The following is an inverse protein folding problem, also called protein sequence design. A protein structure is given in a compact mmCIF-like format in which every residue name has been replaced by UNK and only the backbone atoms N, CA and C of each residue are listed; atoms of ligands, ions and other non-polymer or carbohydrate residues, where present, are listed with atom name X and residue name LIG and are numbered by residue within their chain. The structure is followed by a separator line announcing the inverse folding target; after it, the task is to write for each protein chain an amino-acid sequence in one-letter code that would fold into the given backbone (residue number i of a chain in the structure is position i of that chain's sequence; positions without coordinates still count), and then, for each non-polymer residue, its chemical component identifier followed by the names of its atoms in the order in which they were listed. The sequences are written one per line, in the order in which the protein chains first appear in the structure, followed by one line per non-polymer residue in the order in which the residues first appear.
data_IF_399098633377
#
_entry.id   IF_399098633377
#
_cell.length_a   1.000
_cell.length_b   1.000
_cell.length_c   1.000
_cell.angle_alpha   90.00
_cell.angle_beta   90.00
_cell.angle_gamma   90.00
#
_symmetry.space_group_name_H-M   'P 1'
#
loop_
_entity.id
_entity.type
_entity.pdbx_description
1 polymer ?
#
# COMPACT_ATOMS: atom_id res chain seq x y z
N UNK A 1 -38.03 -13.70 -32.36
CA UNK A 1 -36.86 -12.83 -32.27
C UNK A 1 -36.76 -12.38 -31.19
N UNK A 2 -36.31 -12.69 -30.41
CA UNK A 2 -34.94 -12.43 -29.28
C UNK A 2 -33.99 -10.78 -30.06
N UNK A 3 -34.43 -9.68 -29.28
CA UNK A 3 -34.12 -8.64 -29.45
C UNK A 3 -32.79 -8.96 -28.45
N UNK A 4 -31.60 -9.76 -28.71
CA UNK A 4 -30.15 -9.61 -28.15
C UNK A 4 -29.67 -8.27 -28.14
N UNK A 5 -30.23 -7.25 -27.42
CA UNK A 5 -29.48 -6.14 -26.81
C UNK A 5 -28.02 -6.49 -26.72
N UNK A 6 -26.86 -6.50 -27.67
CA UNK A 6 -26.00 -6.60 -27.39
C UNK A 6 -25.00 -5.19 -27.15
N UNK A 7 -25.12 -5.59 -25.38
CA UNK A 7 -24.67 -4.48 -24.93
C UNK A 7 -23.02 -4.30 -25.64
N UNK A 8 -22.81 -3.12 -25.82
CA UNK A 8 -21.52 -3.21 -26.09
C UNK A 8 -20.15 -3.35 -25.38
N UNK A 9 -19.40 -3.97 -25.60
CA UNK A 9 -18.33 -4.44 -24.67
C UNK A 9 -17.84 -3.58 -23.69
N UNK A 10 -17.31 -3.77 -22.37
CA UNK A 10 -17.25 -2.99 -21.69
C UNK A 10 -15.35 -2.49 -21.91
N UNK A 11 -15.12 -1.46 -22.21
CA UNK A 11 -13.99 -1.30 -22.69
C UNK A 11 -13.00 -0.88 -21.38
N UNK A 12 -12.01 -2.07 -21.77
CA UNK A 12 -10.72 -2.09 -20.82
C UNK A 12 -9.91 -0.84 -20.33
N UNK A 13 -9.91 -0.93 -18.91
CA UNK A 13 -8.64 0.12 -18.29
C UNK A 13 -7.83 -0.27 -18.21
N UNK A 14 -6.06 0.71 -18.69
CA UNK A 14 -5.05 -0.30 -18.18
C UNK A 14 -5.09 -0.47 -16.68
N UNK A 15 -4.04 -1.14 -16.31
CA UNK A 15 -3.61 -1.20 -14.63
C UNK A 15 -3.50 -0.16 -13.79
N UNK A 16 -2.83 1.02 -14.27
CA UNK A 16 -2.11 1.81 -14.00
C UNK A 16 -3.69 2.80 -13.76
N UNK A 17 -4.80 2.56 -14.68
CA UNK A 17 -5.88 3.57 -14.71
C UNK A 17 -6.71 2.95 -13.64
N UNK A 18 -7.08 2.07 -13.88
CA UNK A 18 -7.61 0.94 -12.55
C UNK A 18 -7.44 1.46 -11.23
N UNK A 19 -6.01 1.71 -11.32
CA UNK A 19 -5.21 1.54 -9.77
C UNK A 19 -5.71 2.79 -9.28
N UNK A 20 -5.40 3.67 -10.02
CA UNK A 20 -5.40 5.65 -9.77
C UNK A 20 -6.67 5.55 -9.39
N UNK A 21 -7.98 5.05 -10.55
CA UNK A 21 -9.17 5.61 -9.97
C UNK A 21 -10.02 4.49 -8.43
N UNK A 22 -9.86 3.14 -8.13
CA UNK A 22 -9.62 2.76 -7.29
C UNK A 22 -9.03 3.48 -6.06
N UNK A 23 -7.79 3.65 -6.27
CA UNK A 23 -7.27 4.33 -4.96
C UNK A 23 -7.70 5.64 -4.38
N UNK A 24 -8.22 6.50 -5.46
CA UNK A 24 -9.36 7.78 -5.49
C UNK A 24 -10.65 7.27 -4.52
N UNK A 25 -10.85 6.22 -5.01
CA UNK A 25 -12.34 5.76 -4.70
C UNK A 25 -12.26 5.27 -2.76
N UNK A 26 -11.21 4.89 -2.47
CA UNK A 26 -10.67 4.42 -1.51
C UNK A 26 -9.61 5.28 -0.50
N UNK A 27 -9.51 7.01 -0.96
CA UNK A 27 -8.50 7.29 -0.66
C UNK A 27 -8.61 7.67 0.69
N UNK A 28 -9.69 8.08 1.77
CA UNK A 28 -9.92 8.12 3.04
C UNK A 28 -9.47 6.88 3.66
N UNK A 29 -9.11 6.01 3.76
CA UNK A 29 -8.89 4.43 4.07
C UNK A 29 -6.95 3.89 3.77
N UNK A 30 -7.05 4.58 2.18
CA UNK A 30 -5.49 4.42 1.61
C UNK A 30 -4.40 5.63 1.98
N UNK A 31 -4.50 6.88 2.36
CA UNK A 31 -3.92 8.35 2.15
C UNK A 31 -3.91 8.37 3.57
N UNK A 32 -2.87 8.60 4.03
CA UNK A 32 -2.96 8.87 6.06
C UNK A 32 -3.48 10.56 6.12
N UNK A 33 -2.86 11.06 5.02
CA UNK A 33 -3.06 12.99 4.95
C UNK A 33 -4.53 13.29 4.72
N UNK A 34 -4.77 14.52 4.74
CA UNK A 34 -6.13 15.28 4.21
C UNK A 34 -6.42 15.61 2.88
N UNK A 35 -5.03 15.78 2.26
CA UNK A 35 -4.96 16.41 0.75
C UNK A 35 -4.16 15.07 -0.11
N UNK A 36 -4.72 14.53 -1.25
CA UNK A 36 -3.76 13.59 -2.18
C UNK A 36 -3.10 14.12 -3.06
N UNK A 37 -1.87 13.27 -3.57
CA UNK A 37 -1.40 14.32 -5.00
C UNK A 37 -1.00 12.94 -6.13
N UNK A 38 -0.97 13.45 -6.99
CA UNK A 38 -0.86 12.61 -8.29
C UNK A 38 0.22 11.40 -8.11
N UNK A 39 1.31 11.33 -6.81
CA UNK A 39 2.04 10.54 -6.67
C UNK A 39 1.43 9.06 -5.64
N UNK A 40 0.39 9.82 -4.86
CA UNK A 40 -0.48 8.78 -4.19
C UNK A 40 -1.35 7.62 -4.64
N UNK A 41 -1.10 8.15 -6.21
CA UNK A 41 -2.27 7.18 -7.49
C UNK A 41 -0.90 6.99 -8.06
N UNK A 42 -0.12 7.13 -8.14
CA UNK A 42 1.07 6.43 -8.98
C UNK A 42 0.98 4.82 -9.24
N UNK A 43 0.80 4.02 -10.23
CA UNK A 43 0.67 2.96 -10.39
C UNK A 43 2.34 2.21 -10.45
N UNK A 44 2.41 0.94 -10.14
CA UNK A 44 4.14 0.69 -10.41
C UNK A 44 3.89 0.29 -11.19
N UNK A 45 2.76 0.21 -12.40
CA UNK A 45 3.58 0.30 -14.01
C UNK A 45 3.27 1.71 -14.64
N UNK A 46 3.40 2.55 -13.99
CA UNK A 46 3.62 3.56 -14.78
C UNK A 46 4.61 4.67 -14.46
N UNK A 47 5.46 5.34 -15.71
CA UNK A 47 6.73 5.86 -15.61
C UNK A 47 6.89 7.24 -14.84
N UNK A 48 5.63 7.98 -15.09
CA UNK A 48 6.13 9.19 -14.39
C UNK A 48 4.45 9.84 -13.77
N UNK A 49 4.47 10.31 -12.69
CA UNK A 49 3.35 11.37 -12.00
C UNK A 49 2.64 12.34 -13.25
N UNK A 50 3.68 12.86 -14.20
CA UNK A 50 2.70 13.39 -15.05
C UNK A 50 1.95 13.04 -16.29
N UNK A 51 2.24 11.31 -16.44
CA UNK A 51 1.36 10.78 -16.50
C UNK A 51 0.36 10.30 -15.99
N UNK A 52 0.26 10.19 -14.99
CA UNK A 52 -0.51 9.50 -13.82
C UNK A 52 -1.58 10.70 -14.12
N UNK A 53 -1.31 12.15 -13.68
CA UNK A 53 -2.21 13.36 -13.75
C UNK A 53 -2.51 13.39 -14.80
N UNK A 54 -1.96 12.91 -16.30
CA UNK A 54 -2.72 12.95 -17.64
C UNK A 54 -3.54 12.00 -17.64
N UNK A 55 -3.51 10.95 -17.38
CA UNK A 55 -4.74 9.73 -17.13
C UNK A 55 -5.40 9.76 -16.37
N UNK A 56 -5.41 10.19 -15.12
CA UNK A 56 -6.56 10.63 -14.34
C UNK A 56 -7.78 12.00 -14.91
N UNK A 57 -6.58 13.00 -15.65
CA UNK A 57 -7.63 13.82 -15.81
C UNK A 57 -8.50 13.46 -17.44
N UNK A 58 -8.19 12.89 -18.00
CA UNK A 58 -9.11 12.16 -18.96
C UNK A 58 -10.03 11.36 -18.70
N UNK A 59 -9.78 10.92 -17.85
CA UNK A 59 -10.76 9.51 -17.61
C UNK A 59 -11.57 10.04 -16.31
N UNK A 60 -11.76 11.07 -15.59
CA UNK A 60 -12.32 11.99 -14.78
C UNK A 60 -13.02 12.76 -15.87
N UNK A 61 -12.43 13.04 -16.70
CA UNK A 61 -13.64 13.66 -17.53
C UNK A 61 -14.19 13.67 -18.55
N UNK A 62 -13.67 12.22 -19.14
CA UNK A 62 -14.73 11.21 -19.92
C UNK A 62 -16.01 10.81 -19.18
N UNK A 63 -15.86 10.83 -17.37
CA UNK A 63 -16.74 10.11 -16.86
C UNK A 63 -17.51 10.79 -16.26
N UNK A 64 -17.54 12.50 -16.57
CA UNK A 64 -17.95 13.44 -16.37
C UNK A 64 -18.10 13.71 -14.60
N UNK A 65 -16.46 12.70 -14.15
CA UNK A 65 -16.45 13.20 -12.35
C UNK A 65 -15.61 14.73 -12.41
N UNK A 66 -15.65 15.45 -11.18
CA UNK A 66 -14.74 16.55 -10.90
C UNK A 66 -14.21 16.49 -9.80
N UNK A 67 -12.78 17.15 -10.16
CA UNK A 67 -11.93 16.90 -8.51
C UNK A 67 -12.38 18.40 -8.30
N UNK A 68 -12.85 18.84 -7.29
CA UNK A 68 -13.31 20.11 -6.61
C UNK A 68 -12.00 20.36 -5.58
N UNK A 69 -11.39 21.42 -5.69
CA UNK A 69 -10.87 22.18 -4.68
C UNK A 69 -9.26 21.59 -4.80
N UNK A 70 -8.75 21.38 -6.27
CA UNK A 70 -7.60 21.02 -6.37
C UNK A 70 -6.63 22.85 -6.49
N UNK A 71 -5.94 22.33 -5.87
CA UNK A 71 -4.60 23.75 -5.84
C UNK A 71 -3.73 23.50 -7.07
N UNK A 72 -3.39 23.99 -7.25
CA UNK A 72 -1.93 24.30 -7.69
C UNK A 72 -1.00 25.39 -7.22
N UNK A 73 0.62 24.71 -6.55
CA UNK A 73 1.48 25.16 -6.10
C UNK A 73 2.18 25.93 -6.66
N UNK A 74 1.85 26.96 -7.34
CA UNK A 74 2.65 27.74 -8.35
C UNK A 74 4.43 27.88 -7.82
N UNK A 75 4.18 28.67 -6.46
CA UNK A 75 5.26 28.84 -5.80
C UNK A 75 6.55 27.88 -5.48
N UNK A 76 5.88 26.91 -5.05
CA UNK A 76 6.57 25.37 -5.36
C UNK A 76 7.13 25.46 -7.08
N UNK A 77 6.41 25.43 -8.08
CA UNK A 77 6.19 25.04 -8.93
C UNK A 77 7.54 25.84 -9.84
N UNK A 78 7.63 26.99 -9.65
CA UNK A 78 8.72 28.21 -9.46
C UNK A 78 9.79 27.81 -9.11
N UNK A 79 10.12 27.14 -7.71
CA UNK A 79 11.33 27.31 -7.02
C UNK A 79 11.88 25.97 -7.53
N UNK A 80 11.36 24.79 -7.72
CA UNK A 80 11.34 23.64 -7.66
C UNK A 80 11.93 22.98 -9.02
N UNK A 81 10.56 23.23 -10.29
CA UNK A 81 10.99 22.86 -11.62
C UNK A 81 12.03 23.29 -12.74
N UNK A 82 12.45 22.74 -13.24
CA UNK A 82 13.86 23.11 -14.37
C UNK A 82 13.15 23.97 -15.17
N UNK A 83 11.87 24.03 -15.32
CA UNK A 83 11.50 25.25 -16.12
C UNK A 83 10.48 25.82 -15.51
N UNK A 84 10.30 26.00 -14.45
CA UNK A 84 8.75 26.67 -13.59
C UNK A 84 8.86 28.37 -13.62
N UNK A 85 10.38 28.52 -13.27
CA UNK A 85 10.97 29.99 -12.63
C UNK A 85 10.93 30.82 -14.35
N UNK A 86 10.72 30.14 -15.36
CA UNK A 86 10.80 31.17 -16.87
C UNK A 86 9.73 30.94 -17.27
N UNK A 87 9.00 29.81 -17.12
CA UNK A 87 7.39 29.60 -16.88
C UNK A 87 6.56 30.86 -16.80
N UNK A 88 6.99 31.23 -15.29
CA UNK A 88 5.96 31.62 -14.35
C UNK A 88 6.37 33.06 -14.88
N UNK A 89 8.10 33.55 -14.65
CA UNK A 89 8.20 34.52 -15.43
C UNK A 89 7.63 35.48 -16.95
N UNK A 90 8.00 34.86 -17.79
CA UNK A 90 6.92 34.90 -19.03
C UNK A 90 5.15 35.12 -19.20
N UNK A 91 4.92 34.37 -18.37
CA UNK A 91 3.34 34.51 -17.82
C UNK A 91 3.63 35.96 -17.21
N UNK A 92 3.89 36.20 -16.34
CA UNK A 92 3.58 37.53 -15.74
C UNK A 92 4.19 38.56 -16.72
N UNK A 93 5.07 38.60 -17.40
CA UNK A 93 5.56 40.05 -18.48
C UNK A 93 4.82 39.94 -20.25
N UNK A 94 3.72 38.71 -19.59
CA UNK A 94 2.55 39.02 -21.21
C UNK A 94 3.91 38.11 -22.65
N UNK A 95 4.56 37.22 -22.20
CA UNK A 95 5.55 36.62 -23.17
C UNK A 95 5.44 35.66 -23.34
N UNK A 96 4.26 34.73 -22.61
CA UNK A 96 4.18 33.13 -22.81
C UNK A 96 3.87 32.69 -24.27
N UNK A 97 4.93 31.86 -24.86
CA UNK A 97 4.63 30.80 -25.43
C UNK A 97 3.07 30.80 -25.71
N UNK A 98 2.89 30.90 -27.26
CA UNK A 98 1.05 29.84 -27.62
C UNK A 98 0.75 28.67 -26.44
N UNK A 99 1.78 27.81 -26.61
CA UNK A 99 1.21 26.31 -25.56
C UNK A 99 1.06 26.71 -24.33
N UNK A 100 2.42 27.54 -24.03
CA UNK A 100 2.36 27.94 -22.24
C UNK A 100 0.96 28.71 -21.69
N UNK A 101 0.35 29.24 -22.84
CA UNK A 101 -0.73 30.43 -22.67
C UNK A 101 -2.48 28.95 -21.59
N UNK A 102 -1.81 27.82 -22.53
CA UNK A 102 -2.93 26.70 -21.63
C UNK A 102 -2.72 26.51 -20.07
N UNK A 103 -1.40 26.74 -19.89
CA UNK A 103 -1.53 26.67 -17.99
C UNK A 103 -1.56 27.62 -17.73
N UNK A 104 -1.73 28.89 -18.16
CA UNK A 104 -1.80 30.02 -17.29
C UNK A 104 -3.05 30.39 -16.46
N UNK A 105 -3.93 29.15 -16.59
CA UNK A 105 -4.73 29.55 -15.36
C UNK A 105 -4.51 28.76 -14.03
N UNK A 106 -3.80 27.53 -13.93
CA UNK A 106 -2.68 27.12 -13.25
C UNK A 106 -1.69 28.08 -12.37
N UNK A 107 -0.97 28.49 -13.48
CA UNK A 107 0.05 29.98 -12.55
C UNK A 107 -0.83 30.65 -11.52
N UNK A 108 -2.60 31.71 -12.32
CA UNK A 108 -2.86 32.36 -11.59
C UNK A 108 -3.64 31.46 -10.43
N UNK A 109 -3.50 30.06 -10.45
CA UNK A 109 -4.43 29.54 -9.20
C UNK A 109 -6.04 29.81 -9.14
N UNK A 110 -6.22 29.58 -10.59
CA UNK A 110 -7.70 30.16 -10.86
C UNK A 110 -8.23 29.15 -12.47
N UNK A 111 -8.68 27.99 -11.67
CA UNK A 111 -8.71 26.80 -12.75
C UNK A 111 -10.08 25.91 -12.69
N UNK A 112 -10.58 25.78 -13.56
CA UNK A 112 -11.52 24.64 -13.90
C UNK A 112 -11.25 23.45 -13.72
N UNK A 113 -12.03 22.26 -13.21
CA UNK A 113 -11.85 21.21 -13.68
C UNK A 113 -11.52 20.71 -15.02
N UNK A 114 -12.43 20.96 -15.89
CA UNK A 114 -12.03 20.98 -17.60
C UNK A 114 -11.22 21.24 -17.92
N UNK A 115 -10.56 23.03 -17.44
CA UNK A 115 -9.41 23.84 -17.82
C UNK A 115 -8.00 22.64 -17.79
N UNK A 116 -8.43 22.03 -16.04
CA UNK A 116 -7.04 21.14 -15.92
C UNK A 116 -7.17 19.68 -16.55
N UNK A 117 -8.31 19.27 -17.21
CA UNK A 117 -8.30 17.87 -18.04
C UNK A 117 -7.71 18.63 -19.46
N UNK A 118 -8.37 19.71 -20.11
CA UNK A 118 -8.08 20.31 -21.49
C UNK A 118 -6.44 20.30 -21.59
N UNK A 119 -5.98 20.71 -20.62
CA UNK A 119 -4.22 21.13 -20.52
C UNK A 119 -3.49 19.87 -20.01
N UNK A 120 -3.88 18.72 -19.66
CA UNK A 120 -3.72 17.51 -19.85
C UNK A 120 -2.38 17.13 -20.57
N UNK A 121 -2.44 16.99 -21.61
CA UNK A 121 -1.26 16.60 -22.79
C UNK A 121 -0.16 17.81 -22.68
N UNK A 122 -0.40 18.82 -21.39
CA UNK A 122 0.82 20.12 -21.53
C UNK A 122 1.90 19.29 -20.19
N UNK A 123 1.34 18.36 -19.30
CA UNK A 123 1.76 17.84 -18.28
C UNK A 123 2.97 17.63 -17.79
N UNK A 124 3.47 16.74 -19.29
CA UNK A 124 4.37 16.28 -19.17
C UNK A 124 5.61 17.31 -20.03
N UNK A 125 5.36 17.95 -20.95
CA UNK A 125 6.10 19.15 -21.58
C UNK A 125 6.38 20.20 -20.08
N UNK A 126 5.53 20.30 -19.35
CA UNK A 126 5.49 21.74 -17.94
C UNK A 126 6.05 20.73 -17.13
N UNK A 127 6.17 19.68 -16.79
CA UNK A 127 6.23 19.01 -15.41
C UNK A 127 5.89 19.43 -14.51
N UNK A 128 3.84 19.19 -14.74
CA UNK A 128 3.08 19.88 -13.85
C UNK A 128 2.20 18.83 -12.52
N UNK A 129 2.43 17.82 -13.19
CA UNK A 129 1.73 16.90 -12.06
C UNK A 129 2.10 16.22 -10.91
N UNK A 130 3.53 16.71 -10.27
CA UNK A 130 3.84 17.27 -8.99
C UNK A 130 3.55 17.95 -8.04
N UNK A 131 2.54 19.09 -8.73
CA UNK A 131 2.75 20.48 -8.15
C UNK A 131 1.10 20.48 -7.81
N UNK A 132 0.56 19.87 -8.18
CA UNK A 132 -0.83 19.84 -7.84
C UNK A 132 -1.58 18.98 -6.76
N UNK A 133 -2.50 19.57 -5.49
CA UNK A 133 -2.66 19.15 -4.28
C UNK A 133 -4.57 18.89 -4.68
N UNK A 134 -4.83 17.77 -4.00
CA UNK A 134 -6.47 17.57 -3.55
C UNK A 134 -7.06 16.75 -2.88
N UNK A 135 -8.71 17.38 -2.58
CA UNK A 135 -8.95 16.59 -1.20
C UNK A 135 -9.12 15.31 -1.87
N UNK A 136 -8.88 14.12 -0.16
CA UNK A 136 -9.06 13.21 -0.27
C UNK A 136 -10.49 12.21 -0.40
N UNK A 137 -11.36 13.30 -0.30
CA UNK A 137 -12.77 13.51 -0.08
C UNK A 137 -13.41 13.78 -1.65
N UNK A 138 -13.88 13.54 -2.66
CA UNK A 138 -14.47 13.74 -3.62
C UNK A 138 -16.20 14.24 -3.09
N UNK A 139 -16.56 15.33 -3.78
CA UNK A 139 -18.41 15.81 -3.58
C UNK A 139 -19.15 14.74 -4.12
N UNK A 140 -19.88 14.45 -2.95
CA UNK A 140 -21.11 12.86 -2.81
C UNK A 140 -21.22 12.50 -3.93
N UNK A 141 -21.91 13.47 -4.98
CA UNK A 141 -22.48 13.13 -6.42
C UNK A 141 -21.33 12.76 -7.35
N UNK A 142 -20.08 12.76 -7.08
CA UNK A 142 -18.75 12.25 -7.69
C UNK A 142 -18.38 11.67 -7.26
N UNK A 143 -18.58 11.17 -6.15
CA UNK A 143 -17.78 9.92 -5.54
C UNK A 143 -19.05 8.70 -5.59
N UNK A 144 -20.27 9.00 -5.40
CA UNK A 144 -21.15 8.22 -6.12
C UNK A 144 -21.01 7.46 -7.16
N UNK A 145 -20.79 7.92 -8.34
CA UNK A 145 -20.36 8.44 -9.73
C UNK A 145 -19.25 7.54 -9.91
N UNK A 146 -17.77 7.80 -9.25
CA UNK A 146 -16.92 7.11 -9.18
C UNK A 146 -17.19 5.62 -8.93
N UNK A 147 -17.49 5.63 -7.65
CA UNK A 147 -18.09 4.56 -7.06
C UNK A 147 -19.52 3.32 -7.91
N UNK A 148 -20.22 3.80 -8.87
CA UNK A 148 -20.80 3.39 -9.68
C UNK A 148 -20.47 2.38 -10.93
N UNK A 149 -19.10 3.72 -11.35
CA UNK A 149 -18.21 3.61 -12.77
C UNK A 149 -17.57 2.14 -12.41
N UNK A 150 -16.81 2.14 -10.92
CA UNK A 150 -15.85 1.35 -10.91
C UNK A 150 -16.77 -0.34 -10.61
N UNK A 151 -18.17 0.13 -10.17
CA UNK A 151 -18.53 -0.95 -9.54
C UNK A 151 -19.38 -1.93 -11.05
N UNK A 152 -19.82 -0.92 -12.24
CA UNK A 152 -19.79 -1.65 -13.69
C UNK A 152 -18.75 -1.92 -13.81
N UNK A 153 -17.53 -1.30 -13.92
CA UNK A 153 -16.19 -1.95 -14.39
C UNK A 153 -15.62 -3.65 -14.11
N UNK A 154 -15.52 -3.03 -12.45
CA UNK A 154 -15.29 -4.75 -12.09
C UNK A 154 -16.54 -5.69 -12.38
N UNK A 155 -17.77 -5.45 -12.15
CA UNK A 155 -18.50 -6.34 -12.64
C UNK A 155 -18.43 -6.70 -13.83
N UNK A 156 -18.12 -6.30 -14.71
CA UNK A 156 -17.70 -6.56 -15.92
C UNK A 156 -16.35 -7.33 -16.23
N UNK A 157 -15.53 -6.81 -15.51
CA UNK A 157 -14.29 -7.98 -15.12
C UNK A 157 -14.61 -9.55 -14.57
N UNK A 158 -15.19 -9.50 -13.09
CA UNK A 158 -15.68 -10.49 -12.78
C UNK A 158 -16.64 -11.48 -13.52
N UNK A 159 -16.92 -10.88 -14.87
CA UNK A 159 -17.86 -11.59 -15.58
C UNK A 159 -17.68 -11.77 -17.58
N UNK A 160 -16.17 -11.58 -17.45
CA UNK A 160 -15.12 -11.80 -19.10
C UNK A 160 -16.19 -10.99 -19.68
N UNK A 161 -16.50 -9.91 -19.35
CA UNK A 161 -17.37 -8.76 -20.53
C UNK A 161 -16.63 -7.44 -21.34
N UNK A 162 -15.39 -7.58 -20.48
CA UNK A 162 -14.02 -6.68 -21.02
C UNK A 162 -14.14 -6.84 -22.38
N UNK A 163 -13.61 -5.83 -23.37
CA UNK A 163 -13.30 -5.56 -24.62
C UNK A 163 -11.86 -6.79 -24.80
N UNK A 164 -10.90 -7.10 -23.46
CA UNK A 164 -9.61 -7.47 -24.08
C UNK A 164 -9.83 -9.25 -23.29
N UNK A 165 -10.84 -9.86 -22.97
CA UNK A 165 -11.40 -10.71 -22.57
C UNK A 165 -11.35 -12.09 -23.48
N UNK A 166 -11.70 -11.47 -24.94
CA UNK A 166 -11.22 -12.84 -25.41
C UNK A 166 -10.41 -13.41 -25.80
N UNK A 167 -8.98 -13.45 -24.92
CA UNK A 167 -8.00 -14.45 -24.62
C UNK A 167 -8.06 -14.73 -23.11
N UNK A 168 -8.45 -16.24 -23.23
CA UNK A 168 -8.55 -16.60 -22.43
C UNK A 168 -7.80 -16.91 -20.97
N UNK A 169 -6.04 -15.91 -20.59
CA UNK A 169 -5.54 -16.19 -19.99
C UNK A 169 -6.12 -14.23 -19.49
N UNK A 170 -7.04 -13.62 -19.86
CA UNK A 170 -7.64 -12.39 -19.20
C UNK A 170 -8.87 -12.69 -18.18
N UNK A 171 -9.68 -13.94 -18.14
CA UNK A 171 -10.52 -14.26 -17.70
C UNK A 171 -10.55 -13.85 -16.45
N UNK A 172 -11.47 -13.86 -15.85
CA UNK A 172 -11.46 -13.38 -14.19
C UNK A 172 -11.08 -14.70 -13.04
N UNK A 173 -11.68 -15.73 -13.84
CA UNK A 173 -11.31 -17.27 -13.12
C UNK A 173 -10.01 -17.69 -13.24
N UNK A 174 -9.23 -17.61 -14.44
CA UNK A 174 -8.20 -17.81 -14.22
C UNK A 174 -6.98 -17.24 -13.67
N UNK A 175 -6.93 -15.86 -13.74
CA UNK A 175 -6.73 -14.69 -12.89
C UNK A 175 -6.45 -14.96 -11.47
N UNK A 176 -7.67 -14.75 -10.71
CA UNK A 176 -8.46 -15.40 -9.68
C UNK A 176 -7.27 -16.54 -8.96
N UNK A 177 -7.83 -17.80 -9.60
CA UNK A 177 -6.84 -18.67 -9.56
C UNK A 177 -5.38 -18.83 -9.41
N UNK A 178 -4.68 -18.18 -10.75
CA UNK A 178 -3.10 -18.23 -10.16
C UNK A 178 -2.98 -17.04 -8.77
N UNK A 179 -3.93 -16.16 -8.79
CA UNK A 179 -3.67 -15.11 -7.76
C UNK A 179 -3.55 -15.93 -6.02
N UNK A 180 -5.09 -16.54 -6.26
CA UNK A 180 -4.88 -17.37 -4.95
C UNK A 180 -3.85 -18.10 -4.57
N UNK A 181 -3.72 -19.42 -5.66
CA UNK A 181 -2.42 -19.90 -5.54
C UNK A 181 -1.18 -19.21 -4.50
N UNK A 182 -0.51 -17.82 -5.41
CA UNK A 182 0.34 -17.10 -4.91
C UNK A 182 0.36 -16.50 -3.37
N UNK A 183 -0.67 -16.31 -3.34
CA UNK A 183 -1.72 -15.42 -1.47
C UNK A 183 -1.85 -16.88 -0.87
N UNK A 184 -1.51 -18.18 -1.22
CA UNK A 184 -1.82 -19.42 -0.42
C UNK A 184 0.01 -19.26 0.49
N UNK A 185 0.62 -19.25 -0.89
CA UNK A 185 2.25 -19.69 -0.56
C UNK A 185 2.57 -18.59 0.29
N UNK A 186 2.32 -16.99 0.19
CA UNK A 186 2.67 -16.15 1.29
C UNK A 186 1.92 -16.65 2.49
N UNK A 187 0.40 -16.77 2.57
CA UNK A 187 0.37 -17.04 3.87
C UNK A 187 0.45 -18.47 4.73
N UNK A 188 1.18 -19.48 4.33
CA UNK A 188 1.84 -20.05 4.61
C UNK A 188 3.24 -19.92 5.33
N UNK A 189 3.79 -19.19 4.72
CA UNK A 189 4.84 -18.22 5.39
C UNK A 189 4.58 -17.34 6.30
N UNK A 190 3.82 -16.01 6.15
CA UNK A 190 3.46 -15.07 6.89
C UNK A 190 2.66 -14.83 8.01
N UNK A 191 1.46 -15.94 7.72
CA UNK A 191 0.06 -15.95 8.50
C UNK A 191 -0.70 -15.19 7.38
N UNK A 192 -1.85 -14.58 7.66
CA UNK A 192 -3.09 -14.65 7.23
C UNK A 192 -2.98 -13.01 7.03
N UNK A 193 -2.17 -12.18 7.27
CA UNK A 193 -1.68 -10.86 7.10
C UNK A 193 -0.14 -10.87 6.65
N UNK A 194 0.21 -9.93 5.43
CA UNK A 194 1.14 -10.13 4.37
C UNK A 194 1.23 -8.57 3.93
N UNK A 195 2.73 -8.75 3.52
CA UNK A 195 3.17 -7.68 2.59
C UNK A 195 3.09 -8.93 0.97
N UNK A 196 2.36 -8.09 -0.11
CA UNK A 196 2.46 -8.70 -1.21
C UNK A 196 3.63 -7.70 -2.16
N UNK A 197 4.64 -8.50 -2.34
CA UNK A 197 5.89 -7.51 -3.34
C UNK A 197 5.32 -7.82 -4.71
N UNK A 198 5.44 -6.72 -5.51
CA UNK A 198 5.49 -7.00 -6.87
C UNK A 198 6.69 -6.51 -7.59
N UNK A 199 7.88 -6.91 -8.50
CA UNK A 199 9.01 -6.35 -9.76
C UNK A 199 8.30 -5.54 -10.76
N UNK A 200 8.02 -4.51 -10.70
CA UNK A 200 7.86 -3.82 -12.22
C UNK A 200 9.54 -3.90 -12.88
N UNK A 201 10.20 -4.05 -13.45
CA UNK A 201 11.59 -4.11 -14.03
C UNK A 201 12.45 -3.15 -12.97
N UNK A 202 13.70 -3.78 -12.78
CA UNK A 202 14.93 -3.48 -13.37
C UNK A 202 15.83 -4.36 -12.18
N UNK A 203 16.27 -5.73 -12.72
CA UNK A 203 17.48 -6.22 -11.99
C UNK A 203 18.51 -6.22 -12.75
N UNK A 204 19.84 -5.51 -12.66
CA UNK A 204 20.73 -6.14 -13.28
C UNK A 204 21.60 -7.27 -12.49
N UNK A 205 20.96 -8.05 -11.46
CA UNK A 205 21.27 -9.26 -10.93
C UNK A 205 20.12 -10.35 -10.95
N UNK A 206 20.68 -11.43 -11.15
CA UNK A 206 19.91 -12.90 -11.32
C UNK A 206 19.44 -13.18 -10.29
N UNK A 207 17.94 -13.04 -9.42
CA UNK A 207 17.86 -13.80 -8.39
C UNK A 207 16.63 -14.54 -8.87
N UNK A 208 16.03 -15.88 -8.69
CA UNK A 208 15.31 -16.57 -9.67
C UNK A 208 14.10 -16.60 -9.19
N UNK A 209 13.81 -15.99 -7.98
CA UNK A 209 12.65 -15.56 -7.31
C UNK A 209 11.55 -14.04 -8.14
N UNK A 210 12.74 -13.72 -8.77
CA UNK A 210 12.12 -12.41 -9.86
C UNK A 210 11.42 -12.88 -10.97
N UNK A 211 11.95 -13.94 -11.76
CA UNK A 211 11.66 -14.36 -13.52
C UNK A 211 9.78 -14.87 -13.16
N UNK A 212 9.63 -15.28 -11.85
CA UNK A 212 8.19 -15.98 -12.07
C UNK A 212 7.02 -15.06 -11.69
N UNK A 213 7.28 -13.91 -10.68
CA UNK A 213 7.19 -12.62 -10.66
C UNK A 213 6.67 -11.43 -11.96
N UNK A 214 7.95 -11.77 -12.63
CA UNK A 214 8.26 -10.96 -13.90
C UNK A 214 6.82 -11.32 -15.47
N UNK A 215 6.82 -12.91 -15.69
CA UNK A 215 6.05 -13.63 -16.30
C UNK A 215 4.39 -13.34 -15.88
N UNK A 216 4.32 -12.83 -14.57
CA UNK A 216 2.96 -12.68 -13.90
C UNK A 216 2.11 -11.46 -14.26
N UNK A 217 2.77 -10.34 -14.25
CA UNK A 217 2.57 -9.01 -15.03
C UNK A 217 2.50 -8.49 -16.41
N UNK A 218 3.45 -9.44 -17.36
CA UNK A 218 3.61 -9.14 -18.73
C UNK A 218 2.38 -10.20 -19.04
N UNK A 219 1.70 -10.91 -18.42
CA UNK A 219 -0.01 -11.66 -18.80
C UNK A 219 -0.91 -11.43 -18.21
N UNK A 220 -0.71 -11.46 -16.98
CA UNK A 220 -1.95 -11.28 -16.31
C UNK A 220 -2.35 -10.14 -15.70
N UNK A 221 -3.49 -9.59 -15.18
CA UNK A 221 -4.26 -8.27 -14.93
C UNK A 221 -4.39 -8.22 -13.13
N UNK A 222 -3.31 -7.75 -12.28
CA UNK A 222 -2.69 -8.29 -10.93
C UNK A 222 -3.19 -7.54 -9.95
N UNK A 223 -3.57 -6.16 -10.40
CA UNK A 223 -4.13 -5.17 -9.83
C UNK A 223 -5.36 -5.47 -9.91
N UNK A 224 -5.98 -5.23 -10.94
CA UNK A 224 -7.43 -5.87 -11.78
C UNK A 224 -7.91 -6.99 -10.40
N UNK A 225 -7.37 -8.05 -10.37
CA UNK A 225 -7.41 -8.78 -9.84
C UNK A 225 -7.55 -8.81 -8.46
N UNK A 226 -6.44 -8.45 -7.93
CA UNK A 226 -6.65 -7.90 -6.38
C UNK A 226 -7.78 -7.04 -6.40
N UNK A 227 -7.89 -5.93 -6.73
CA UNK A 227 -9.51 -5.13 -6.36
C UNK A 227 -10.29 -5.76 -6.57
N UNK A 228 -10.90 -7.26 -7.83
CA UNK A 228 -11.78 -7.66 -7.49
C UNK A 228 -11.96 -9.07 -6.62
N UNK A 229 -11.21 -9.48 -6.00
CA UNK A 229 -11.05 -9.86 -5.21
C UNK A 229 -11.75 -9.26 -3.36
N UNK A 230 -10.51 -8.09 -3.41
CA UNK A 230 -11.45 -6.99 -2.44
C UNK A 230 -12.85 -7.04 -2.44
N UNK A 231 -13.28 -6.59 -3.44
CA UNK A 231 -14.51 -6.36 -3.52
C UNK A 231 -14.86 -7.99 -3.85
N UNK A 232 -14.95 -8.72 -3.87
CA UNK A 232 -15.37 -9.98 -3.77
C UNK A 232 -15.88 -10.75 -1.97
N UNK A 233 -14.94 -9.96 -1.09
CA UNK A 233 -15.00 -10.54 -0.21
C UNK A 233 -13.96 -11.76 0.54
N UNK A 234 -12.38 -11.70 -0.84
CA UNK A 234 -11.70 -12.33 -0.08
C UNK A 234 -10.71 -12.06 0.42
N UNK A 235 -10.24 -10.83 0.60
CA UNK A 235 -9.01 -10.00 0.78
C UNK A 235 -9.43 -8.25 1.56
N UNK A 236 -9.06 -8.51 2.27
CA UNK A 236 -9.04 -6.75 2.43
C UNK A 236 -7.24 -6.35 2.41
N UNK A 237 -7.28 -4.73 1.37
CA UNK A 237 -6.17 -4.30 1.17
C UNK A 237 -5.84 -2.89 1.88
N UNK A 238 -4.93 -3.27 2.97
CA UNK A 238 -4.74 -2.43 4.55
C UNK A 238 -4.25 -1.23 3.78
N UNK A 239 -2.86 -1.13 2.74
CA UNK A 239 -2.39 -0.40 2.58
C UNK A 239 -1.46 -0.53 1.20
N UNK A 240 -1.22 0.45 0.91
CA UNK A 240 -0.17 0.12 -0.51
C UNK A 240 0.56 1.43 -0.61
N UNK A 241 1.98 1.01 -0.69
CA UNK A 241 2.95 1.81 -1.23
C UNK A 241 3.78 1.56 -2.46
N UNK A 242 4.26 2.74 -3.09
CA UNK A 242 4.55 2.55 -4.28
C UNK A 242 6.07 2.93 -4.22
N UNK A 243 6.27 3.91 -3.28
CA UNK A 243 7.95 4.23 -2.72
C UNK A 243 7.98 4.32 -1.78
N UNK A 244 9.47 3.07 -1.21
CA UNK A 244 9.53 3.59 0.39
C UNK A 244 10.10 4.40 0.72
N UNK A 245 10.34 5.66 0.89
CA UNK A 245 10.61 6.98 1.41
C UNK A 245 11.17 6.80 3.07
N UNK A 246 10.74 5.94 3.76
CA UNK A 246 11.19 5.27 4.82
C UNK A 246 11.84 4.32 5.33
N UNK A 247 12.08 3.45 4.40
CA UNK A 247 13.16 2.50 4.56
C UNK A 247 14.59 2.89 4.23
N UNK A 248 15.69 3.13 5.04
CA UNK A 248 17.11 3.35 3.83
C UNK A 248 16.99 2.55 2.74
N UNK A 249 17.61 2.85 1.91
CA UNK A 249 17.46 2.00 0.68
C UNK A 249 18.65 0.88 0.63
N UNK A 250 17.90 -0.63 0.97
CA UNK A 250 19.27 -1.32 0.63
C UNK A 250 19.13 -1.36 -0.65
N UNK A 251 20.84 -1.74 -1.55
CA UNK A 251 20.85 -1.13 -2.35
C UNK A 251 19.86 -1.39 -3.90
N UNK A 252 18.95 -2.14 -3.93
CA UNK A 252 18.44 -3.04 -4.78
C UNK A 252 16.33 -3.20 -4.54
N UNK A 253 16.32 -2.19 -3.66
CA UNK A 253 14.49 -2.73 -3.39
C UNK A 253 13.35 -1.38 -4.05
N UNK A 254 14.49 -0.43 -4.17
CA UNK A 254 13.45 0.87 -4.98
C UNK A 254 12.59 0.57 -5.64
N UNK A 255 12.41 -0.65 -6.63
CA UNK A 255 11.35 -0.41 -7.67
C UNK A 255 10.09 -1.25 -7.65
N UNK A 256 10.15 -1.69 -6.05
CA UNK A 256 9.22 -2.45 -5.42
C UNK A 256 7.88 -2.12 -4.96
N UNK A 257 6.36 -2.75 -5.34
CA UNK A 257 5.23 -2.07 -5.05
C UNK A 257 5.16 -2.90 -4.06
N UNK A 258 4.36 -2.44 -2.96
CA UNK A 258 4.28 -3.37 -1.84
C UNK A 258 2.41 -3.39 -1.37
N UNK A 259 2.56 -4.21 -1.23
CA UNK A 259 0.66 -3.69 -0.91
C UNK A 259 0.50 -4.82 0.60
N UNK A 260 0.03 -4.22 1.68
CA UNK A 260 -0.44 -5.18 2.86
C UNK A 260 -2.00 -5.60 2.43
N UNK A 261 -1.99 -6.48 2.88
CA UNK A 261 -3.58 -7.20 2.57
C UNK A 261 -3.81 -8.67 3.75
N UNK A 262 -4.70 -8.83 4.45
CA UNK A 262 -5.49 -9.53 4.98
C UNK A 262 -5.96 -10.23 4.46
N UNK A 263 -5.95 -11.91 4.11
CA UNK A 263 -7.13 -12.56 4.07
C UNK A 263 -8.20 -12.85 4.23
N UNK A 264 -9.40 -13.03 4.11
CA UNK A 264 -10.71 -13.53 4.37
C UNK A 264 -11.09 -15.08 4.60
N UNK A 265 -11.76 -15.28 5.32
CA UNK A 265 -12.23 -16.92 5.53
C UNK A 265 -12.75 -17.56 3.82
N UNK A 266 -13.18 -16.38 2.93
CA UNK A 266 -13.60 -17.09 1.73
C UNK A 266 -12.57 -17.56 0.91
N UNK A 267 -11.27 -16.44 1.32
CA UNK A 267 -10.40 -16.74 -0.05
C UNK A 267 -9.51 -18.31 0.92
N UNK A 268 -9.66 -18.00 2.23
CA UNK A 268 -9.06 -19.41 2.90
C UNK A 268 -10.03 -20.87 2.20
N UNK A 269 -11.56 -20.70 2.81
CA UNK A 269 -12.43 -21.62 2.11
C UNK A 269 -11.76 -22.37 1.06
N UNK A 270 -12.20 -21.18 -0.17
CA UNK A 270 -11.91 -21.71 -1.64
C UNK A 270 -10.32 -22.53 -1.49
N UNK A 271 -9.09 -21.69 -0.90
CA UNK A 271 -8.05 -22.36 -1.46
C UNK A 271 -7.65 -24.02 -0.02
N UNK A 272 -8.45 -24.25 0.60
CA UNK A 272 -8.85 -25.00 1.22
C UNK A 272 -9.55 -26.75 0.64
N UNK A 273 -10.76 -25.87 -0.13
CA UNK A 273 -11.29 -27.09 -1.20
C UNK A 273 -10.86 -27.09 -2.23
N UNK A 274 -9.88 -26.18 -2.73
CA UNK A 274 -8.75 -26.54 -3.71
C UNK A 274 -7.60 -27.93 -3.46
N UNK A 275 -6.76 -27.44 -2.31
CA UNK A 275 -5.40 -28.25 -1.81
C UNK A 275 -6.29 -29.50 -0.68
N UNK A 276 -7.31 -29.57 -0.51
CA UNK A 276 -7.73 -30.46 0.49
C UNK A 276 -6.50 -30.37 1.85
N UNK A 277 -5.98 -29.78 1.95
CA UNK A 277 -5.17 -29.40 3.42
C UNK A 277 -5.57 -28.25 3.91
N UNK A 278 -6.02 -28.34 4.73
CA UNK A 278 -6.21 -27.19 5.63
C UNK A 278 -4.79 -25.79 5.72
N UNK A 279 -5.10 -24.98 4.83
CA UNK A 279 -4.25 -23.70 4.78
C UNK A 279 -3.80 -23.41 6.16
N UNK A 280 -4.92 -23.41 7.51
CA UNK A 280 -5.19 -23.28 8.69
C UNK A 280 -4.27 -24.22 9.68
N UNK A 281 -3.37 -25.23 8.79
CA UNK A 281 -1.61 -25.34 9.40
C UNK A 281 -1.19 -24.20 9.53
N UNK A 282 -1.20 -23.09 9.34
CA UNK A 282 -0.29 -22.31 10.39
C UNK A 282 0.03 -23.27 11.42
N UNK A 283 1.35 -23.53 11.55
CA UNK A 283 1.75 -23.85 12.88
C UNK A 283 1.78 -22.41 13.59
N UNK A 284 0.52 -22.49 14.09
CA UNK A 284 0.57 -21.32 15.22
C UNK A 284 0.99 -22.42 16.28
N UNK A 285 2.44 -22.42 16.31
CA UNK A 285 3.46 -22.27 17.56
C UNK A 285 2.83 -21.08 18.25
N UNK A 286 2.19 -21.14 19.38
CA UNK A 286 2.22 -19.90 19.98
C UNK A 286 3.48 -19.11 20.41
N UNK A 287 3.46 -17.75 20.14
CA UNK A 287 4.72 -17.31 20.14
C UNK A 287 5.70 -17.63 21.37
N UNK A 288 7.07 -18.16 21.76
CA UNK A 288 7.33 -19.10 22.47
C UNK A 288 8.97 -18.17 22.55
N UNK A 289 9.47 -18.38 23.62
CA UNK A 289 10.66 -17.32 24.04
C UNK A 289 11.77 -17.98 24.90
N UNK A 290 12.61 -19.12 24.17
CA UNK A 290 13.46 -19.96 25.24
C UNK A 290 14.55 -18.01 25.34
N UNK A 291 14.44 -18.57 26.92
CA UNK A 291 15.51 -17.67 27.58
C UNK A 291 16.84 -18.24 27.25
N UNK A 292 17.40 -19.39 27.48
CA UNK A 292 18.70 -19.64 27.50
C UNK A 292 18.90 -19.64 26.22
N UNK A 293 18.50 -19.17 24.68
CA UNK A 293 19.29 -19.47 23.83
C UNK A 293 18.73 -18.10 23.20
N UNK A 294 18.02 -17.28 23.95
CA UNK A 294 17.59 -15.75 23.35
C UNK A 294 16.86 -15.76 21.75
N UNK A 295 15.93 -16.73 21.63
CA UNK A 295 15.32 -17.19 20.35
C UNK A 295 14.18 -17.07 20.58
N UNK A 296 13.52 -16.08 19.83
CA UNK A 296 11.69 -16.08 19.41
C UNK A 296 11.53 -16.54 18.53
N UNK A 297 10.90 -17.85 18.79
CA UNK A 297 9.68 -18.59 17.74
C UNK A 297 8.44 -18.13 17.68
N UNK A 298 8.64 -17.58 16.69
CA UNK A 298 7.31 -16.96 16.23
C UNK A 298 6.56 -16.91 15.09
N UNK A 299 5.71 -17.24 15.01
CA UNK A 299 5.16 -17.81 13.38
C UNK A 299 5.96 -19.29 13.04
N UNK A 300 6.61 -19.36 11.38
CA UNK A 300 7.94 -20.00 11.04
C UNK A 300 8.86 -19.97 11.36
N UNK A 301 8.99 -18.17 11.70
CA UNK A 301 10.53 -17.99 11.94
C UNK A 301 11.32 -18.23 13.62
N UNK A 302 12.55 -18.31 13.43
CA UNK A 302 13.36 -18.32 14.69
C UNK A 302 13.75 -16.88 14.61
N UNK A 303 13.80 -15.87 15.71
CA UNK A 303 14.25 -14.66 15.62
C UNK A 303 15.48 -15.01 16.67
N UNK A 304 16.92 -14.76 16.49
CA UNK A 304 17.64 -14.45 17.60
C UNK A 304 17.73 -13.32 17.77
N UNK A 305 16.60 -12.62 18.80
CA UNK A 305 16.73 -10.76 19.31
C UNK A 305 18.47 -10.51 20.27
N UNK A 306 18.98 -11.70 20.48
CA UNK A 306 20.76 -10.92 20.69
C UNK A 306 21.37 -11.78 20.36
N UNK A 307 22.81 -11.47 20.13
CA UNK A 307 23.79 -12.84 20.04
C UNK A 307 23.95 -12.30 21.74
N UNK A 308 23.91 -11.97 22.45
CA UNK A 308 24.47 -11.95 24.13
C UNK A 308 23.00 -12.11 24.92
N UNK A 309 23.01 -12.83 25.86
CA UNK A 309 21.95 -12.91 26.64
C UNK A 309 21.98 -11.70 27.58
N UNK A 310 22.21 -10.62 27.50
CA UNK A 310 22.39 -9.61 28.12
C UNK A 310 22.38 -8.14 27.35
N UNK A 311 21.12 -8.23 26.53
CA UNK A 311 20.61 -6.99 26.20
C UNK A 311 19.04 -6.43 26.81
N UNK A 312 18.14 -5.69 26.66
CA UNK A 312 17.41 -5.08 27.34
C UNK A 312 16.15 -5.47 26.25
N UNK A 313 16.22 -6.24 25.06
CA UNK A 313 15.09 -6.80 24.60
C UNK A 313 15.03 -8.42 24.89
N UNK A 314 16.68 -8.74 25.35
CA UNK A 314 16.20 -10.00 25.97
C UNK A 314 15.36 -10.26 26.88
N UNK A 315 16.23 -9.15 28.18
CA UNK A 315 15.31 -9.06 29.39
C UNK A 315 13.91 -9.08 29.15
N UNK A 316 13.26 -8.13 28.29
CA UNK A 316 11.69 -7.41 28.07
C UNK A 316 11.00 -8.86 28.10
N UNK A 317 11.92 -9.76 26.50
CA UNK A 317 11.11 -10.93 26.22
C UNK A 317 10.86 -11.97 27.62
N UNK A 318 11.94 -12.19 28.23
CA UNK A 318 12.02 -13.11 29.38
C UNK A 318 10.67 -12.51 30.66
N UNK A 319 10.63 -11.38 30.53
CA UNK A 319 9.47 -10.74 31.76
C UNK A 319 8.66 -11.13 31.28
N UNK A 320 7.94 -10.62 29.67
CA UNK A 320 6.62 -10.80 29.07
C UNK A 320 5.77 -12.17 29.13
N UNK A 321 7.20 -12.78 28.19
CA UNK A 321 6.42 -14.51 27.99
C UNK A 321 6.19 -14.96 29.60
N UNK A 322 6.42 -14.52 30.90
CA UNK A 322 5.81 -15.27 31.90
C UNK A 322 4.45 -14.83 32.09
N UNK A 323 3.82 -13.64 31.91
CA UNK A 323 2.58 -13.61 31.05
C UNK A 323 1.89 -13.06 30.06
N UNK A 324 2.35 -14.13 29.14
CA UNK A 324 1.68 -13.47 27.59
C UNK A 324 0.49 -12.48 27.24
N UNK A 325 -0.52 -12.65 27.96
CA UNK A 325 -1.82 -12.16 28.00
C UNK A 325 -1.99 -11.14 28.89
N UNK A 326 -0.65 -10.86 29.77
CA UNK A 326 -0.65 -10.03 31.01
C UNK A 326 -0.64 -8.51 30.23
N UNK A 327 -1.38 -7.58 30.66
CA UNK A 327 -1.05 -6.28 30.65
C UNK A 327 -0.06 -5.65 31.84
N UNK A 328 1.37 -4.98 31.51
CA UNK A 328 2.40 -5.41 32.46
C UNK A 328 2.24 -3.31 32.69
N UNK A 329 2.30 -3.05 34.17
CA UNK A 329 2.72 -1.48 34.28
C UNK A 329 4.49 -1.94 34.46
N UNK A 330 4.83 -0.10 33.69
CA UNK A 330 6.56 -0.20 33.65
C UNK A 330 6.92 -0.40 35.02
N UNK A 331 6.70 0.15 35.60
CA UNK A 331 7.24 0.12 36.96
C UNK A 331 6.98 -1.45 37.25
N UNK A 332 6.54 -2.49 37.67
CA UNK A 332 6.20 -4.28 37.70
C UNK A 332 7.38 -4.44 36.93
N UNK A 333 7.30 -4.36 35.87
CA UNK A 333 8.32 -4.81 34.96
C UNK A 333 10.02 -4.26 35.30
N UNK A 334 10.18 -3.13 35.53
CA UNK A 334 11.54 -2.41 35.87
C UNK A 334 11.68 -3.78 37.56
N UNK A 335 11.17 -3.45 38.28
CA UNK A 335 11.25 -4.15 39.94
C UNK A 335 11.42 -5.46 39.18
N UNK A 336 11.30 -6.35 37.94
CA UNK A 336 11.44 -7.56 37.75
C UNK A 336 12.43 -7.84 37.27
N UNK A 337 12.98 -6.89 36.66
CA UNK A 337 14.25 -6.94 35.71
C UNK A 337 15.53 -6.63 36.51
N UNK A 338 15.64 -5.57 37.50
CA UNK A 338 16.45 -4.98 37.93
C UNK A 338 16.37 -4.63 39.23
N UNK A 339 15.50 -5.66 39.98
CA UNK A 339 14.88 -5.63 41.24
C UNK A 339 14.78 -4.58 42.54
N UNK A 340 13.80 -5.17 43.62
CA UNK A 340 13.04 -3.93 44.52
C UNK A 340 14.14 -3.07 45.28
N UNK A 341 15.45 -3.47 45.05
CA UNK A 341 16.49 -2.22 45.46
C UNK A 341 16.78 -0.72 44.74
N UNK A 342 16.72 -0.76 43.39
CA UNK A 342 16.96 -0.18 42.58
C UNK A 342 15.73 0.77 42.44
N UNK A 343 15.51 2.16 42.89
CA UNK A 343 14.57 3.14 43.05
C UNK A 343 14.31 3.16 41.65
N UNK A 344 12.81 3.20 41.21
CA UNK A 344 12.26 3.50 40.22
C UNK A 344 12.16 5.17 39.44
N UNK A 345 13.07 5.54 38.59
CA UNK A 345 12.80 6.42 37.62
C UNK A 345 12.17 6.67 36.89
N UNK A 346 10.78 7.32 36.82
CA UNK A 346 9.82 6.64 35.66
C UNK A 346 10.08 7.58 34.56
N UNK A 347 11.09 8.86 34.53
CA UNK A 347 11.17 9.15 32.95
C UNK A 347 12.60 8.65 32.37
N UNK A 348 12.94 8.52 33.38
CA UNK A 348 14.77 7.53 33.29
C UNK A 348 14.36 6.00 32.58
N UNK A 349 13.29 5.27 33.25
CA UNK A 349 13.11 3.72 32.72
C UNK A 349 12.12 3.52 31.65
N UNK A 350 11.19 4.71 31.99
CA UNK A 350 10.12 4.43 30.75
C UNK A 350 10.77 4.28 29.73
N UNK A 351 11.99 5.56 29.41
CA UNK A 351 13.07 5.61 28.14
C UNK A 351 13.44 4.30 27.85
N UNK A 352 14.21 4.22 28.89
CA UNK A 352 14.93 3.03 28.76
C UNK A 352 13.80 1.32 28.09
N UNK A 353 12.56 1.54 28.74
CA UNK A 353 11.75 0.14 28.17
C UNK A 353 11.13 0.91 27.05
N UNK A 354 11.34 2.12 26.84
CA UNK A 354 10.28 2.31 25.60
C UNK A 354 11.43 1.79 24.10
N UNK A 355 13.06 1.93 24.23
CA UNK A 355 13.87 2.54 23.55
C UNK A 355 14.03 0.75 23.66
N UNK A 356 13.98 -0.61 24.45
CA UNK A 356 13.88 -1.86 24.41
C UNK A 356 12.98 -2.01 23.65
N UNK A 357 11.87 -1.70 24.09
CA UNK A 357 10.43 -1.89 22.93
C UNK A 357 10.47 -1.92 21.34
N UNK A 358 11.25 -0.84 20.72
CA UNK A 358 11.33 -0.41 19.56
C UNK A 358 12.59 -1.21 19.04
N UNK A 359 13.53 -1.32 19.71
CA UNK A 359 14.83 -2.18 19.17
C UNK A 359 14.17 -3.78 18.90
N UNK A 360 13.58 -3.84 20.28
CA UNK A 360 12.89 -5.53 19.99
C UNK A 360 11.98 -5.57 18.60
N UNK A 361 11.16 -4.37 18.37
CA UNK A 361 10.45 -4.42 17.33
C UNK A 361 10.73 -4.63 15.92
N UNK A 362 11.92 -3.87 15.88
CA UNK A 362 12.96 -3.69 14.92
C UNK A 362 13.82 -5.03 14.55
N UNK A 363 14.09 -5.89 15.63
CA UNK A 363 14.59 -6.73 15.28
C UNK A 363 13.86 -8.04 14.90
N UNK A 364 12.31 -7.94 14.94
CA UNK A 364 11.02 -8.72 14.80
C UNK A 364 10.59 -7.93 13.07
N UNK A 365 10.76 -7.14 12.56
CA UNK A 365 10.52 -6.28 11.88
C UNK A 365 11.53 -6.94 10.51
N UNK A 366 12.85 -6.68 11.19
CA UNK A 366 13.81 -7.30 10.08
C UNK A 366 13.10 -8.65 9.37
N UNK A 367 12.48 -9.74 10.20
CA UNK A 367 12.50 -10.88 9.88
C UNK A 367 11.33 -11.54 9.58
N UNK A 368 10.44 -10.23 10.12
CA UNK A 368 8.69 -10.70 9.92
C UNK A 368 7.95 -9.45 9.14
N UNK A 369 8.05 -8.60 9.68
CA UNK A 369 8.20 -7.21 9.11
C UNK A 369 7.28 -6.58 9.61
N UNK A 370 6.41 -7.04 11.06
CA UNK A 370 5.75 -7.27 12.01
C UNK A 370 6.18 -5.88 13.15
N UNK A 371 6.28 -4.43 13.08
CA UNK A 371 6.61 -3.91 13.58
C UNK A 371 5.88 -3.13 15.50
N UNK A 372 4.40 -3.99 15.34
CA UNK A 372 3.74 -3.97 16.39
C UNK A 372 3.69 -5.43 17.36
N UNK A 373 4.66 -6.17 17.24
CA UNK A 373 4.89 -7.63 18.42
C UNK A 373 4.69 -7.16 19.36
N UNK A 374 4.97 -6.13 20.27
CA UNK A 374 5.05 -5.78 21.41
C UNK A 374 4.36 -4.16 21.98
N UNK A 375 3.21 -3.67 22.46
CA UNK A 375 2.70 -2.10 22.38
C UNK A 375 3.27 -1.38 23.63
N UNK A 376 3.72 -0.28 23.36
CA UNK A 376 4.37 0.17 24.49
C UNK A 376 3.52 1.33 24.76
N UNK A 377 2.27 1.53 25.89
CA UNK A 377 2.24 2.77 26.05
C UNK A 377 2.55 3.90 27.04
N UNK A 378 2.38 5.21 27.67
CA UNK A 378 2.66 5.88 28.58
C UNK A 378 3.00 5.20 30.25
N UNK A 379 2.23 4.32 30.27
CA UNK A 379 2.45 3.59 31.66
C UNK A 379 2.25 1.78 31.59
N UNK A 380 1.95 1.65 30.11
CA UNK A 380 1.84 0.04 30.22
C UNK A 380 2.64 -0.66 29.33
N UNK A 381 2.70 -1.74 29.16
CA UNK A 381 3.55 -2.60 27.97
C UNK A 381 2.43 -4.00 27.91
N UNK A 382 2.43 -4.38 26.81
CA UNK A 382 1.78 -5.50 26.46
C UNK A 382 2.23 -6.31 25.34
N UNK A 383 2.42 -7.93 24.92
CA UNK A 383 1.97 -8.29 23.94
C UNK A 383 0.86 -8.14 23.40
N UNK A 384 0.52 -7.75 21.42
CA UNK A 384 0.09 -7.49 21.03
C UNK A 384 -1.11 -8.86 20.66
N UNK A 385 -2.06 -8.66 21.22
CA UNK A 385 -3.27 -9.62 21.48
C UNK A 385 -3.51 -10.54 20.08
N UNK A 386 -3.27 -9.62 18.95
CA UNK A 386 -3.42 -10.47 17.86
C UNK A 386 -2.54 -11.44 17.26
N UNK A 387 -1.21 -11.85 18.40
CA UNK A 387 -0.24 -12.44 18.15
C UNK A 387 -0.53 -13.86 19.20
N UNK A 388 -1.25 -13.69 19.85
CA UNK A 388 -2.10 -14.54 21.27
C UNK A 388 -2.39 -15.87 21.07
N UNK A 389 -3.41 -16.07 19.88
CA UNK A 389 -4.15 -16.70 19.34
C UNK A 389 -3.72 -17.56 18.32
#
# INVERSE_FOLDING_TARGET
MNKQTNKLPIPHISEAGLYALWKYANAERLVPRSLMRFEDMLSPTQDSIDNCAFRVALQFDLWGIEIDGMIFHTDLYAQYSKIGAETLKNHQEGKAEKMAKGIAPFLDNNFTFKQFADSAILFKKFGLGEWFEFPVQLKPNNKKRLDTLLDIYLNGFINDKLQIDSINWYKFEKQKESMLDTLRVLQLQFGDTFVLRGQYYQTKNNNWMSSEIRTWFDKTLPLHTLIALEKLGYLDIEAVWVIDMDVPPEDDDTDVFKIRLTLLDKAMAEIDAKYKTPARTSISQPASFDSKTSQLTFQTNKITISKTHNSNPHYLLKAIFKAPAKVWAVDEIWEKLFGKNIEYNPRKHWKKMYNATYDLNEEIAKQTRIRDFVIMKKTTLQLNKKYLK
#
